data_IF_898959559558
#
_entry.id   IF_898959559558
#
_cell.length_a   1.000
_cell.length_b   1.000
_cell.length_c   1.000
_cell.angle_alpha   90.00
_cell.angle_beta   90.00
_cell.angle_gamma   90.00
#
_symmetry.space_group_name_H-M   'P 1'
#
loop_
_entity.id
_entity.type
_entity.pdbx_description
1 polymer ?
#
# COMPACT_ATOMS: atom_id res chain seq x y z
N UNK A 1 18.45 31.90 27.78
CA UNK A 1 18.87 32.00 26.49
C UNK A 1 19.19 30.91 25.95
N UNK A 2 19.02 30.08 25.29
CA UNK A 2 20.00 28.96 24.33
C UNK A 2 21.43 29.81 23.88
N UNK A 3 22.73 28.53 24.68
CA UNK A 3 24.51 29.57 24.34
C UNK A 3 24.45 28.53 22.73
N UNK A 4 25.38 29.98 22.35
CA UNK A 4 25.77 30.07 21.00
C UNK A 4 26.45 28.40 20.41
N UNK A 5 26.97 27.74 21.53
CA UNK A 5 27.33 26.48 21.10
C UNK A 5 26.46 25.78 20.52
N UNK A 6 24.94 25.60 21.83
CA UNK A 6 23.93 24.94 21.61
C UNK A 6 22.92 25.27 20.44
N UNK A 7 23.24 26.86 19.55
CA UNK A 7 22.16 26.88 18.72
C UNK A 7 23.13 26.60 17.44
N UNK A 8 24.66 26.42 17.40
CA UNK A 8 25.33 25.74 16.37
C UNK A 8 25.29 24.41 16.12
N UNK A 9 25.13 23.47 17.26
CA UNK A 9 24.86 22.35 17.12
C UNK A 9 23.94 21.59 16.78
N UNK A 10 22.35 22.71 17.01
CA UNK A 10 21.17 22.45 16.30
C UNK A 10 21.14 22.32 14.71
N UNK A 11 21.91 23.64 14.17
CA UNK A 11 22.11 24.07 12.83
C UNK A 11 22.76 22.89 12.42
N UNK A 12 23.53 21.96 13.25
CA UNK A 12 24.47 20.63 12.44
C UNK A 12 23.64 19.61 12.47
N UNK A 13 22.36 19.65 13.20
CA UNK A 13 21.90 18.32 13.50
C UNK A 13 20.85 18.72 12.41
N UNK A 14 20.10 19.63 12.05
CA UNK A 14 19.05 19.76 11.20
C UNK A 14 19.58 19.74 9.67
N UNK A 15 20.77 20.41 9.43
CA UNK A 15 21.05 20.26 8.31
C UNK A 15 21.75 18.66 8.00
N UNK A 16 21.88 17.79 8.82
CA UNK A 16 22.30 16.41 8.48
C UNK A 16 20.96 15.50 8.39
N UNK A 17 20.04 16.26 8.98
CA UNK A 17 18.43 15.61 8.78
C UNK A 17 18.23 15.69 7.80
N UNK A 18 18.30 17.28 7.17
CA UNK A 18 17.73 17.33 5.66
C UNK A 18 18.49 16.81 4.70
N UNK A 19 19.98 16.52 4.68
CA UNK A 19 20.61 15.50 3.70
C UNK A 19 19.83 13.95 4.05
N UNK A 20 19.58 13.65 4.98
CA UNK A 20 19.03 12.18 4.54
C UNK A 20 17.80 12.45 4.07
N UNK A 21 16.62 13.07 4.61
CA UNK A 21 15.59 13.17 4.20
C UNK A 21 15.12 13.31 2.58
N UNK A 22 16.36 14.02 2.23
CA UNK A 22 16.37 14.70 0.26
C UNK A 22 16.84 13.20 -0.16
N UNK A 23 17.97 12.30 0.42
CA UNK A 23 18.76 11.43 0.15
C UNK A 23 17.27 10.16 0.21
N UNK A 24 16.83 10.00 0.92
CA UNK A 24 15.67 9.14 0.84
C UNK A 24 14.48 9.66 0.01
N UNK A 25 14.25 11.09 0.02
CA UNK A 25 13.15 11.21 -1.48
C UNK A 25 13.77 10.80 -2.07
N UNK A 26 15.12 10.69 -2.87
CA UNK A 26 15.99 10.11 -3.77
C UNK A 26 15.52 8.91 -4.38
N UNK A 27 15.69 7.95 -3.22
CA UNK A 27 15.48 6.60 -3.24
C UNK A 27 14.12 5.85 -3.36
N UNK A 28 13.44 6.42 -2.78
CA UNK A 28 12.08 6.19 -2.31
C UNK A 28 11.01 6.96 -4.18
N UNK A 29 11.77 8.07 -4.88
CA UNK A 29 11.51 8.18 -6.41
C UNK A 29 11.85 7.07 -7.27
N UNK A 30 13.13 7.05 -7.17
CA UNK A 30 13.13 5.83 -7.81
C UNK A 30 12.88 4.56 -8.03
N UNK A 31 12.43 3.95 -6.55
CA UNK A 31 11.83 2.82 -6.35
C UNK A 31 10.25 2.58 -6.78
N UNK A 32 9.76 4.27 -7.02
CA UNK A 32 8.33 4.69 -6.78
C UNK A 32 8.09 4.11 -8.71
N UNK A 33 9.43 4.62 -9.12
CA UNK A 33 9.19 4.95 -11.14
C UNK A 33 9.51 3.08 -11.38
N UNK A 34 10.29 2.06 -10.33
CA UNK A 34 10.18 1.10 -10.61
C UNK A 34 8.89 -0.07 -10.71
N UNK A 35 8.11 0.50 -9.59
CA UNK A 35 6.79 0.13 -9.07
C UNK A 35 5.98 0.50 -10.47
N UNK A 36 5.51 1.50 -10.78
CA UNK A 36 4.97 2.22 -11.89
C UNK A 36 5.30 1.43 -13.57
N UNK A 37 6.51 1.24 -14.09
CA UNK A 37 6.85 0.50 -14.94
C UNK A 37 6.06 -0.82 -14.78
N UNK A 38 6.50 -1.46 -13.51
CA UNK A 38 6.15 -2.62 -13.56
C UNK A 38 3.96 -2.95 -13.33
N UNK A 39 3.87 -2.00 -12.34
CA UNK A 39 2.11 -1.82 -12.85
C UNK A 39 1.80 -1.35 -14.38
N UNK A 40 2.50 -1.01 -15.09
CA UNK A 40 2.32 -0.33 -16.35
C UNK A 40 2.55 -1.24 -17.52
N UNK A 41 3.29 -2.65 -17.13
CA UNK A 41 3.47 -3.70 -17.97
C UNK A 41 2.67 -5.01 -17.47
N UNK A 42 1.95 -4.58 -16.40
CA UNK A 42 0.96 -5.51 -15.93
C UNK A 42 -0.63 -5.56 -16.83
N UNK A 43 -0.88 -4.03 -16.87
CA UNK A 43 -2.36 -3.98 -16.90
C UNK A 43 -2.81 -4.28 -18.51
N UNK A 44 -1.99 -4.41 -19.56
CA UNK A 44 -2.76 -4.92 -20.65
C UNK A 44 -2.86 -6.31 -20.86
N UNK A 45 -1.99 -7.11 -19.60
CA UNK A 45 -2.29 -8.72 -19.53
C UNK A 45 -4.11 -8.67 -18.48
N UNK A 46 -3.71 -7.83 -17.20
CA UNK A 46 -4.97 -7.69 -16.96
C UNK A 46 -6.37 -7.05 -17.22
N UNK A 47 -6.55 -6.65 -17.82
CA UNK A 47 -7.33 -5.81 -19.21
C UNK A 47 -7.87 -6.65 -20.27
N UNK A 48 -6.90 -7.49 -20.76
CA UNK A 48 -7.38 -9.01 -21.76
C UNK A 48 -7.81 -9.62 -20.67
N UNK A 49 -7.08 -10.16 -19.61
CA UNK A 49 -8.16 -11.50 -19.20
C UNK A 49 -8.85 -11.01 -18.30
N UNK A 50 -9.43 -9.76 -17.74
CA UNK A 50 -11.09 -9.19 -17.61
C UNK A 50 -11.68 -9.03 -19.15
N UNK A 51 -11.20 -9.07 -19.98
CA UNK A 51 -12.06 -8.73 -20.83
C UNK A 51 -12.65 -10.60 -21.62
N UNK A 52 -11.38 -11.04 -21.49
CA UNK A 52 -11.65 -12.63 -22.19
C UNK A 52 -13.04 -13.22 -21.02
N UNK A 53 -12.79 -13.18 -19.56
CA UNK A 53 -13.30 -13.33 -18.74
C UNK A 53 -14.95 -13.35 -18.86
N UNK A 54 -15.07 -11.55 -18.49
CA UNK A 54 -16.29 -11.20 -19.03
C UNK A 54 -17.27 -11.15 -20.15
N UNK A 55 -16.43 -11.64 -21.21
CA UNK A 55 -17.26 -12.38 -22.17
C UNK A 55 -17.74 -13.46 -22.38
N UNK A 56 -16.72 -14.64 -21.58
CA UNK A 56 -17.17 -16.19 -21.29
C UNK A 56 -18.21 -16.27 -20.57
N UNK A 57 -18.29 -14.93 -18.89
CA UNK A 57 -19.22 -15.46 -18.21
C UNK A 57 -20.61 -14.86 -18.93
N UNK A 58 -20.68 -13.44 -19.67
CA UNK A 58 -21.57 -13.02 -20.35
C UNK A 58 -22.48 -14.11 -21.30
N UNK A 59 -21.25 -14.82 -21.65
CA UNK A 59 -21.68 -16.02 -22.93
C UNK A 59 -22.33 -17.75 -22.08
N UNK A 60 -22.09 -17.28 -21.06
CA UNK A 60 -23.06 -18.61 -19.96
C UNK A 60 -24.71 -18.64 -19.39
N UNK A 61 -25.29 -19.13 -19.90
CA UNK A 61 -26.40 -19.07 -19.47
C UNK A 61 -26.65 -20.18 -17.76
N UNK A 62 -26.30 -19.64 -16.76
CA UNK A 62 -26.33 -20.11 -15.93
C UNK A 62 -25.19 -19.20 -14.68
N UNK A 63 -24.95 -20.52 -13.65
CA UNK A 63 -23.93 -20.30 -12.19
C UNK A 63 -23.05 -20.20 -13.21
N UNK A 64 -21.46 -19.51 -12.62
CA UNK A 64 -20.02 -20.14 -12.80
C UNK A 64 -19.70 -21.28 -12.15
N UNK A 65 -19.89 -22.66 -13.04
CA UNK A 65 -18.96 -23.78 -12.23
C UNK A 65 -17.72 -24.04 -11.85
N UNK A 66 -17.56 -23.02 -11.09
CA UNK A 66 -16.59 -22.98 -10.20
C UNK A 66 -16.70 -22.85 -8.58
N UNK A 67 -15.80 -23.80 -7.81
CA UNK A 67 -16.34 -23.40 -6.26
C UNK A 67 -15.61 -22.38 -5.97
N UNK A 68 -14.74 -21.06 -6.95
CA UNK A 68 -14.46 -20.02 -6.34
C UNK A 68 -15.24 -18.98 -6.62
N UNK A 69 -16.64 -19.70 -6.91
CA UNK A 69 -18.01 -18.36 -7.05
C UNK A 69 -18.83 -19.12 -6.07
N UNK A 70 -18.28 -19.83 -5.62
CA UNK A 70 -19.61 -20.37 -4.69
C UNK A 70 -19.86 -19.33 -3.26
N UNK A 71 -21.36 -18.87 -3.24
CA UNK A 71 -21.96 -17.58 -2.05
C UNK A 71 -22.41 -18.39 -1.02
N UNK A 72 -21.25 -18.73 0.01
CA UNK A 72 -21.98 -18.97 1.30
C UNK A 72 -22.69 -18.02 2.36
N UNK A 73 -23.35 -18.42 3.13
CA UNK A 73 -23.36 -17.43 4.36
C UNK A 73 -21.62 -17.54 4.67
N UNK A 74 -21.43 -15.90 4.91
CA UNK A 74 -20.60 -15.50 5.71
C UNK A 74 -20.20 -16.16 7.06
N UNK A 75 -19.21 -16.61 7.37
CA UNK A 75 -18.48 -17.33 9.26
C UNK A 75 -17.73 -16.63 9.58
N UNK A 76 -16.49 -17.18 8.36
CA UNK A 76 -15.13 -17.01 8.93
C UNK A 76 -14.56 -15.95 7.05
N UNK A 77 -13.92 -15.45 7.87
CA UNK A 77 -13.27 -14.19 7.20
C UNK A 77 -11.86 -14.48 7.21
N UNK A 78 -10.86 -14.76 5.94
CA UNK A 78 -9.67 -13.88 5.94
C UNK A 78 -9.30 -12.96 5.67
N UNK A 79 -8.22 -12.29 5.98
CA UNK A 79 -8.40 -10.34 6.05
C UNK A 79 -6.80 -10.95 5.29
N UNK A 80 -6.64 -9.95 3.80
CA UNK A 80 -5.16 -9.64 3.62
C UNK A 80 -4.98 -8.12 3.65
N UNK A 81 -3.62 -7.80 4.23
CA UNK A 81 -3.36 -6.68 4.15
C UNK A 81 -1.99 -5.93 4.22
N UNK A 82 -2.14 -4.91 3.74
CA UNK A 82 -0.93 -4.44 2.93
C UNK A 82 -0.40 -2.96 3.57
N UNK A 83 0.83 -3.34 4.03
CA UNK A 83 1.53 -1.80 5.04
C UNK A 83 3.03 -1.90 4.27
N UNK A 84 3.98 -0.89 4.86
CA UNK A 84 4.55 -1.23 4.67
C UNK A 84 5.96 -1.94 5.57
N UNK A 85 7.39 -2.35 5.17
CA UNK A 85 8.38 -2.71 5.84
C UNK A 85 8.82 -1.64 7.11
N UNK A 86 8.95 -0.18 6.71
CA UNK A 86 9.51 0.35 7.42
C UNK A 86 8.50 1.82 7.63
N UNK A 87 9.14 2.72 8.43
CA UNK A 87 8.26 3.67 8.64
C UNK A 87 8.48 5.25 7.84
N UNK A 88 8.09 6.47 8.13
CA UNK A 88 8.45 7.42 7.15
C UNK A 88 7.99 7.48 6.24
N UNK A 89 6.42 7.05 6.18
CA UNK A 89 5.38 7.18 4.96
C UNK A 89 4.55 7.98 4.91
N UNK A 90 4.73 8.88 6.24
CA UNK A 90 3.57 9.59 6.50
C UNK A 90 2.44 8.83 6.88
N UNK A 91 1.21 8.86 6.49
CA UNK A 91 -0.49 8.68 6.72
C UNK A 91 -0.28 6.66 6.37
N UNK A 92 0.34 6.72 5.89
CA UNK A 92 0.27 5.24 4.83
C UNK A 92 -0.16 3.93 5.61
N UNK A 93 0.79 3.77 6.35
CA UNK A 93 0.68 2.47 7.20
C UNK A 93 -0.39 3.13 8.82
N UNK A 94 -0.68 4.09 9.25
CA UNK A 94 -1.71 4.33 10.09
C UNK A 94 -3.16 4.22 9.55
N UNK A 95 -3.26 4.46 8.54
CA UNK A 95 -4.41 4.88 7.62
C UNK A 95 -4.70 3.16 7.67
N UNK A 96 -4.23 1.90 6.81
CA UNK A 96 -4.57 0.98 6.56
C UNK A 96 -4.67 0.16 7.79
N UNK A 97 -3.82 -0.01 9.20
CA UNK A 97 -4.42 -0.28 10.82
C UNK A 97 -5.68 0.25 10.41
N UNK A 98 -5.80 1.18 10.29
CA UNK A 98 -7.19 2.22 11.05
C UNK A 98 -8.35 1.48 10.28
N UNK A 99 -8.24 1.19 9.01
CA UNK A 99 -9.19 0.63 8.37
C UNK A 99 -9.09 -0.77 8.21
N UNK A 100 -8.55 -1.65 8.58
CA UNK A 100 -8.11 -2.82 8.93
C UNK A 100 -8.86 -3.35 10.49
N UNK A 101 -8.76 -2.20 11.33
CA UNK A 101 -9.21 -2.66 12.69
C UNK A 101 -11.02 -2.11 12.42
N UNK A 102 -11.13 -1.25 11.41
CA UNK A 102 -12.54 -1.09 11.50
C UNK A 102 -13.23 -2.03 10.54
N UNK A 103 -12.48 -2.61 9.70
CA UNK A 103 -13.16 -3.63 9.47
C UNK A 103 -13.55 -5.26 10.09
N UNK A 104 -12.66 -5.46 11.09
CA UNK A 104 -13.02 -6.11 12.31
C UNK A 104 -13.63 -6.14 13.01
N UNK A 105 -14.04 -4.54 13.57
CA UNK A 105 -14.84 -4.72 14.38
C UNK A 105 -16.38 -4.39 14.10
N UNK A 106 -16.58 -4.50 12.23
CA UNK A 106 -17.82 -4.43 11.87
C UNK A 106 -18.09 -5.95 11.61
N UNK A 107 -17.29 -6.79 11.30
CA UNK A 107 -17.08 -8.19 11.24
C UNK A 107 -17.50 -9.17 12.89
N UNK A 108 -16.84 -8.21 13.99
CA UNK A 108 -17.10 -8.57 15.12
C UNK A 108 -18.63 -8.35 15.69
N UNK A 109 -19.61 -6.88 14.91
CA UNK A 109 -20.46 -7.14 15.10
C UNK A 109 -21.57 -7.80 14.35
N UNK A 110 -20.99 -8.09 13.06
CA UNK A 110 -22.13 -9.12 12.51
C UNK A 110 -22.05 -10.57 13.04
N UNK A 111 -21.38 -10.83 13.92
CA UNK A 111 -21.11 -12.49 14.60
C UNK A 111 -20.38 -13.06 13.76
N UNK A 112 -19.70 -12.52 12.34
CA UNK A 112 -18.44 -13.00 12.04
C UNK A 112 -17.15 -13.01 12.14
N UNK A 113 -16.32 -13.96 12.32
CA UNK A 113 -15.00 -14.59 12.70
C UNK A 113 -13.66 -14.13 11.49
N UNK A 114 -13.22 -13.35 11.66
CA UNK A 114 -11.70 -13.20 11.21
C UNK A 114 -10.86 -14.40 11.54
N UNK A 115 -11.46 -15.62 10.89
CA UNK A 115 -10.53 -16.97 11.08
C UNK A 115 -8.74 -16.99 10.24
N UNK A 116 -8.21 -15.76 9.88
CA UNK A 116 -6.69 -16.13 9.29
C UNK A 116 -6.59 -14.57 8.79
N UNK A 117 -5.51 -14.09 9.03
CA UNK A 117 -5.00 -12.49 8.53
C UNK A 117 -3.53 -13.05 7.91
N UNK A 118 -3.52 -12.54 6.46
CA UNK A 118 -1.89 -12.67 5.93
C UNK A 118 -1.67 -10.80 6.19
N UNK A 119 -0.53 -10.62 6.24
CA UNK A 119 0.52 -9.30 6.79
C UNK A 119 1.50 -9.34 5.17
N UNK A 120 0.74 -8.80 4.49
CA UNK A 120 2.01 -8.06 3.62
C UNK A 120 2.59 -6.58 4.26
N UNK A 121 3.60 -7.27 4.71
CA UNK A 121 4.59 -5.65 5.74
C UNK A 121 4.79 -6.07 6.80
N UNK A 122 6.00 -5.44 7.53
CA UNK A 122 6.34 -5.64 9.07
C UNK A 122 5.63 -5.04 10.07
N UNK A 123 4.96 -3.79 9.43
CA UNK A 123 3.78 -2.90 9.88
C UNK A 123 2.51 -3.56 9.61
N UNK A 124 1.94 -4.14 8.87
CA UNK A 124 0.75 -4.68 9.41
C UNK A 124 1.11 -5.83 10.06
N UNK A 125 2.14 -6.76 10.54
CA UNK A 125 2.27 -8.34 11.13
C UNK A 125 2.37 -7.37 12.43
N UNK A 126 3.09 -6.48 12.58
CA UNK A 126 3.31 -5.94 14.39
C UNK A 126 1.88 -5.22 14.87
N UNK A 127 0.92 -4.83 13.72
CA UNK A 127 -0.40 -4.18 14.69
C UNK A 127 -1.56 -5.12 14.63
N UNK A 128 -1.13 -6.66 13.39
CA UNK A 128 -2.24 -7.62 13.73
C UNK A 128 -1.94 -8.31 14.81
N UNK A 129 -0.56 -8.63 15.23
CA UNK A 129 -0.13 -9.40 16.08
C UNK A 129 -0.54 -9.05 17.98
N UNK A 130 -0.24 -7.66 17.61
CA UNK A 130 -0.75 -6.51 19.01
C UNK A 130 -2.46 -6.83 19.18
N UNK A 131 -2.99 -7.37 18.14
CA UNK A 131 -4.63 -7.40 17.85
C UNK A 131 -5.48 -8.75 18.26
N UNK A 132 -4.02 -9.73 18.84
CA UNK A 132 -4.64 -10.93 18.80
C UNK A 132 -4.05 -12.06 17.76
N UNK A 133 -3.98 -11.33 16.69
CA UNK A 133 -3.64 -12.62 15.81
C UNK A 133 -2.29 -12.97 15.94
N UNK A 134 -1.29 -13.74 16.66
CA UNK A 134 -0.53 -14.77 16.70
C UNK A 134 0.18 -15.09 15.63
N UNK A 135 -0.69 -15.80 14.77
CA UNK A 135 -0.49 -17.15 13.61
C UNK A 135 -0.57 -15.91 12.57
N UNK A 136 -0.76 -14.94 12.51
CA UNK A 136 -1.01 -14.20 11.24
C UNK A 136 0.48 -14.66 9.87
N UNK A 137 0.40 -14.79 8.92
CA UNK A 137 0.56 -15.30 7.98
C UNK A 137 2.24 -13.88 7.75
N UNK A 138 3.30 -13.88 7.79
CA UNK A 138 4.33 -13.18 7.83
C UNK A 138 5.09 -13.55 5.60
N UNK A 139 4.30 -12.50 5.01
CA UNK A 139 4.77 -12.04 3.55
C UNK A 139 5.30 -10.90 3.35
N UNK A 140 5.73 -10.04 4.60
CA UNK A 140 6.63 -9.20 4.70
C UNK A 140 7.86 -9.24 3.29
N UNK A 141 8.82 -10.06 3.26
CA UNK A 141 9.98 -10.18 2.31
C UNK A 141 9.27 -10.11 0.54
N UNK A 142 7.66 -9.96 0.58
CA UNK A 142 7.06 -9.90 -1.03
C UNK A 142 7.56 -8.50 -1.04
N UNK A 143 7.46 -7.85 -0.49
CA UNK A 143 8.15 -6.33 -0.58
C UNK A 143 8.82 -6.13 -0.78
N UNK A 144 10.20 -6.45 -0.45
CA UNK A 144 11.00 -5.93 -0.99
C UNK A 144 11.87 -6.63 -2.56
N UNK A 145 11.29 -7.75 -2.63
CA UNK A 145 11.37 -8.25 -3.66
C UNK A 145 9.85 -8.42 -4.02
N UNK A 146 9.13 -7.75 -5.14
CA UNK A 146 7.97 -8.44 -5.76
C UNK A 146 7.84 -9.34 -7.16
N UNK A 147 7.73 -10.22 -7.13
CA UNK A 147 7.42 -11.21 -7.73
C UNK A 147 6.48 -12.32 -7.87
N UNK A 148 5.73 -12.17 -8.82
CA UNK A 148 4.36 -12.91 -9.51
C UNK A 148 4.05 -14.38 -8.34
N UNK A 149 5.46 -15.52 -9.14
CA UNK A 149 5.41 -16.38 -8.55
C UNK A 149 4.85 -17.14 -7.22
N UNK A 150 5.61 -15.94 -6.31
CA UNK A 150 5.55 -15.95 -4.84
C UNK A 150 4.63 -15.60 -4.36
N UNK A 151 3.81 -14.75 -4.90
CA UNK A 151 2.06 -13.88 -4.57
C UNK A 151 1.42 -14.73 -5.14
N UNK A 152 1.66 -15.63 -5.91
CA UNK A 152 0.50 -16.94 -6.44
C UNK A 152 0.84 -17.70 -5.66
N UNK A 153 1.30 -17.94 -4.90
CA UNK A 153 1.31 -19.58 -4.08
C UNK A 153 0.91 -19.20 -2.70
N UNK A 154 1.08 -17.24 -2.26
CA UNK A 154 -0.27 -17.24 -1.02
C UNK A 154 -1.64 -17.13 -1.50
N UNK A 155 -1.88 -16.50 -2.70
CA UNK A 155 -3.21 -16.57 -3.24
C UNK A 155 -3.80 -18.03 -3.02
N UNK A 156 -2.81 -19.18 -3.90
CA UNK A 156 -3.54 -20.34 -3.79
C UNK A 156 -3.76 -20.94 -2.94
N UNK A 157 -2.81 -20.96 -1.51
CA UNK A 157 -3.13 -21.15 -0.04
C UNK A 157 -4.45 -20.94 -0.13
N UNK A 158 -4.90 -19.42 -0.27
CA UNK A 158 -5.80 -18.86 0.38
C UNK A 158 -7.24 -19.04 -0.34
N UNK A 159 -7.40 -19.87 -1.54
CA UNK A 159 -7.71 -20.22 -2.94
C UNK A 159 -7.90 -21.79 -2.12
N UNK A 160 -7.54 -22.63 -1.49
CA UNK A 160 -7.22 -23.81 -1.16
C UNK A 160 -8.12 -24.08 -0.04
N UNK A 161 -7.74 -23.11 0.61
CA UNK A 161 -8.78 -22.93 2.09
C UNK A 161 -9.76 -22.63 1.77
N UNK A 162 -10.63 -21.36 0.77
CA UNK A 162 -11.87 -21.56 0.14
C UNK A 162 -12.22 -22.50 -0.11
N UNK A 163 -12.05 -22.99 -0.58
CA UNK A 163 -12.80 -24.63 -1.50
C UNK A 163 -12.32 -25.62 -0.37
N UNK A 164 -11.93 -25.88 0.64
CA UNK A 164 -11.60 -26.96 2.05
C UNK A 164 -13.26 -26.19 2.67
N UNK A 165 -13.23 -24.75 2.78
CA UNK A 165 -14.45 -24.40 3.93
C UNK A 165 -14.20 -24.08 4.70
N UNK A 166 -12.67 -23.91 5.14
CA UNK A 166 -11.77 -23.13 6.51
C UNK A 166 -12.29 -21.64 6.26
N UNK A 167 -12.57 -21.06 5.28
CA UNK A 167 -12.59 -19.75 5.32
C UNK A 167 -14.17 -19.68 4.34
N UNK A 168 -14.99 -18.56 4.49
CA UNK A 168 -15.85 -18.28 3.50
C UNK A 168 -15.85 -16.93 2.45
N UNK A 169 -15.06 -16.05 3.20
CA UNK A 169 -14.77 -15.24 2.40
C UNK A 169 -13.10 -14.68 2.70
N UNK A 170 -12.75 -14.17 1.18
CA UNK A 170 -11.29 -13.38 1.36
C UNK A 170 -11.42 -11.97 1.17
N UNK A 171 -10.66 -11.13 1.75
CA UNK A 171 -11.10 -9.70 1.63
C UNK A 171 -9.30 -9.05 1.36
N UNK A 172 -8.94 -8.14 0.39
CA UNK A 172 -7.96 -7.34 0.25
C UNK A 172 -8.32 -5.91 0.68
N UNK A 173 -6.94 -5.70 1.71
CA UNK A 173 -7.09 -4.24 2.09
C UNK A 173 -5.80 -3.41 1.79
N UNK A 174 -5.35 -2.55 0.58
CA UNK A 174 -4.58 -2.03 0.23
C UNK A 174 -4.81 -0.60 0.20
N UNK A 175 -3.65 0.02 -0.59
CA UNK A 175 -4.13 1.30 -1.25
C UNK A 175 -3.81 1.36 -2.65
N UNK A 176 -4.80 1.39 -2.88
CA UNK A 176 -4.71 1.69 -4.28
C UNK A 176 -3.96 2.70 -5.19
N UNK A 177 -3.04 2.71 -6.08
CA UNK A 177 -2.47 3.77 -6.60
C UNK A 177 -3.20 4.63 -7.72
N UNK A 178 -3.70 5.70 -7.75
CA UNK A 178 -4.17 6.85 -8.63
C UNK A 178 -3.58 8.11 -8.73
N UNK A 179 -2.37 8.48 -8.13
CA UNK A 179 -1.41 9.58 -8.65
C UNK A 179 -0.41 9.76 -7.58
N UNK A 180 0.47 10.09 -7.58
CA UNK A 180 1.58 10.66 -6.79
C UNK A 180 0.98 11.27 -5.33
N UNK A 181 -0.07 12.00 -5.48
CA UNK A 181 -0.83 12.47 -4.50
C UNK A 181 -1.76 12.01 -3.92
N UNK A 182 -2.34 10.97 -4.63
CA UNK A 182 -4.01 10.49 -4.29
C UNK A 182 -3.52 9.07 -4.18
N UNK A 183 -3.33 8.77 -2.89
CA UNK A 183 -3.64 6.82 -2.81
C UNK A 183 -4.99 6.65 -1.93
N UNK A 184 -5.45 5.71 -2.37
CA UNK A 184 -7.00 5.34 -1.71
C UNK A 184 -6.80 4.26 -1.42
N UNK A 185 -7.56 4.09 -0.57
CA UNK A 185 -7.51 3.21 0.27
C UNK A 185 -9.01 1.80 -0.01
N UNK A 186 -8.39 0.82 -0.76
CA UNK A 186 -9.43 0.27 -1.29
C UNK A 186 -9.76 -1.28 -0.79
N UNK A 187 -10.84 -1.55 -0.11
CA UNK A 187 -11.04 -2.87 0.39
C UNK A 187 -11.87 -3.43 -1.04
N UNK A 188 -11.48 -5.13 -0.85
CA UNK A 188 -11.83 -5.71 -2.63
C UNK A 188 -12.05 -7.16 -1.68
N UNK A 189 -13.02 -7.92 -2.33
CA UNK A 189 -13.30 -8.96 -2.14
C UNK A 189 -12.48 -9.65 -3.48
N UNK A 190 -11.63 -10.98 -3.08
CA UNK A 190 -11.11 -11.85 -3.66
C UNK A 190 -11.79 -13.11 -3.81
N UNK A 191 -12.52 -13.56 -3.03
CA UNK A 191 -12.79 -14.39 -2.87
C UNK A 191 -14.10 -14.54 -2.02
N UNK A 192 -15.53 -14.99 -2.16
CA UNK A 192 -16.01 -15.62 -3.81
C UNK A 192 -15.86 -14.49 -5.04
N UNK A 193 -15.54 -15.27 -5.81
CA UNK A 193 -15.52 -14.16 -7.03
C UNK A 193 -16.65 -14.03 -7.69
N UNK A 194 -17.41 -12.44 -7.74
CA UNK A 194 -18.42 -11.80 -8.30
C UNK A 194 -18.04 -11.84 -10.24
N UNK A 195 -19.51 -11.80 -10.59
CA UNK A 195 -19.46 -11.64 -11.99
C UNK A 195 -19.20 -10.09 -12.06
N UNK A 196 -19.73 -9.47 -10.87
CA UNK A 196 -19.73 -8.06 -11.25
C UNK A 196 -18.31 -7.56 -11.03
N UNK A 197 -17.79 -7.93 -9.92
CA UNK A 197 -16.44 -7.11 -10.06
C UNK A 197 -15.03 -7.41 -11.02
N UNK A 198 -15.65 -8.16 -12.18
CA UNK A 198 -14.80 -8.44 -13.64
C UNK A 198 -15.02 -7.46 -14.37
N UNK A 199 -16.28 -6.57 -14.32
CA UNK A 199 -16.74 -5.50 -15.06
C UNK A 199 -16.36 -4.45 -14.60
N UNK A 200 -16.14 -3.98 -13.41
CA UNK A 200 -15.84 -2.37 -12.59
C UNK A 200 -14.46 -2.15 -13.13
N UNK A 201 -13.36 -3.02 -13.80
CA UNK A 201 -12.45 -2.20 -14.47
C UNK A 201 -12.91 -1.36 -15.18
N UNK A 202 -12.02 0.07 -15.72
CA UNK A 202 -12.17 0.95 -16.56
C UNK A 202 -12.37 0.47 -17.78
N UNK A 203 -12.66 -1.18 -18.43
CA UNK A 203 -13.21 -1.02 -19.47
C UNK A 203 -14.71 -1.34 -20.23
N UNK A 204 -15.16 -0.66 -19.05
CA UNK A 204 -16.76 -0.18 -19.29
C UNK A 204 -17.31 1.15 -19.93
N UNK A 205 -16.15 1.94 -20.51
CA UNK A 205 -16.33 3.12 -21.40
C UNK A 205 -15.27 2.83 -22.43
N UNK A 206 -15.40 2.00 -23.29
CA UNK A 206 -15.11 1.66 -24.56
C UNK A 206 -16.24 0.60 -24.62
N UNK A 207 -17.64 1.42 -25.28
CA UNK A 207 -18.51 0.98 -25.70
C UNK A 207 -18.13 0.93 -27.52
N UNK A 208 -17.79 0.36 -27.41
CA UNK A 208 -17.88 -0.52 -29.14
C UNK A 208 -19.13 -1.41 -29.41
N UNK A 209 -20.09 -0.57 -30.56
CA UNK A 209 -21.19 -0.78 -30.44
C UNK A 209 -20.85 -2.48 -31.02
N UNK A 210 -22.20 -3.27 -30.14
CA UNK A 210 -23.05 -4.70 -30.82
C UNK A 210 -22.04 -5.80 -31.43
N UNK A 211 -20.91 -5.79 -31.84
CA UNK A 211 -20.71 -7.09 -31.97
C UNK A 211 -20.11 -8.16 -30.64
N UNK A 212 -21.46 -8.65 -30.46
CA UNK A 212 -20.69 -10.47 -30.00
C UNK A 212 -19.07 -10.52 -30.48
N UNK A 213 -17.69 -10.38 -29.59
CA UNK A 213 -16.74 -11.22 -29.81
C UNK A 213 -16.85 -12.50 -30.33
N UNK A 214 -17.27 -13.30 -31.51
CA UNK A 214 -17.42 -14.59 -31.24
C UNK A 214 -15.82 -15.14 -31.28
N UNK A 215 -15.53 -16.04 -30.02
CA UNK A 215 -14.29 -16.70 -29.88
C UNK A 215 -14.72 -18.59 -30.63
N UNK A 216 -13.69 -18.19 -31.44
CA UNK A 216 -13.16 -19.95 -31.23
C UNK A 216 -13.04 -20.35 -30.30
N UNK A 217 -13.54 -21.39 -29.64
CA UNK A 217 -13.15 -21.90 -28.47
C UNK A 217 -12.82 -23.42 -28.07
N UNK A 218 -11.82 -23.71 -27.78
CA UNK A 218 -11.62 -25.15 -27.42
C UNK A 218 -10.69 -26.12 -26.18
N UNK A 219 -10.93 -26.63 -25.38
CA UNK A 219 -12.13 -27.30 -25.98
C UNK A 219 -13.92 -26.96 -25.82
N UNK A 220 -13.76 -26.39 -24.55
CA UNK A 220 -14.93 -25.49 -24.05
C UNK A 220 -14.98 -24.21 -23.71
N UNK A 221 -16.14 -23.44 -23.42
CA UNK A 221 -15.75 -22.04 -22.71
C UNK A 221 -15.80 -22.05 -21.09
N UNK A 222 -16.54 -23.28 -20.34
CA UNK A 222 -16.52 -23.91 -19.28
C UNK A 222 -15.36 -24.18 -18.45
N UNK A 223 -14.45 -24.98 -19.52
CA UNK A 223 -12.88 -25.54 -19.17
C UNK A 223 -11.93 -24.34 -18.98
N UNK A 224 -12.39 -23.33 -20.13
CA UNK A 224 -11.43 -22.00 -20.21
C UNK A 224 -11.30 -21.11 -19.00
N UNK A 225 -12.72 -20.93 -18.87
CA UNK A 225 -12.88 -20.01 -17.62
C UNK A 225 -12.83 -21.02 -16.33
N UNK A 226 -13.01 -21.71 -16.14
CA UNK A 226 -12.35 -22.45 -14.82
C UNK A 226 -10.75 -22.50 -14.63
N UNK A 227 -9.93 -22.67 -15.82
CA UNK A 227 -8.27 -21.94 -16.02
C UNK A 227 -8.22 -20.53 -16.09
N UNK A 228 -8.83 -19.92 -15.96
CA UNK A 228 -8.67 -18.63 -16.14
C UNK A 228 -8.85 -17.70 -14.51
N UNK A 229 -9.76 -18.42 -13.91
CA UNK A 229 -10.36 -18.28 -13.01
C UNK A 229 -9.07 -17.60 -11.79
N UNK A 230 -8.04 -19.01 -11.25
CA UNK A 230 -7.46 -19.37 -11.13
C UNK A 230 -6.43 -18.19 -11.17
N UNK A 231 -5.80 -17.83 -12.53
CA UNK A 231 -4.93 -16.81 -13.09
C UNK A 231 -5.42 -15.45 -12.74
N UNK A 232 -6.47 -15.20 -12.95
CA UNK A 232 -7.14 -13.89 -12.53
C UNK A 232 -6.94 -13.42 -10.95
N UNK A 233 -7.19 -14.48 -10.29
CA UNK A 233 -6.90 -14.50 -8.53
C UNK A 233 -5.55 -14.19 -8.18
N UNK A 234 -4.74 -15.05 -9.04
CA UNK A 234 -3.39 -14.90 -8.83
C UNK A 234 -2.54 -13.53 -9.01
N UNK A 235 -3.34 -13.41 -10.14
CA UNK A 235 -3.45 -11.74 -10.81
C UNK A 235 -3.10 -10.25 -10.58
N UNK A 236 -4.75 -10.76 -9.47
CA UNK A 236 -5.43 -9.54 -8.25
C UNK A 236 -4.55 -9.26 -7.31
N UNK A 237 -4.12 -10.78 -6.62
CA UNK A 237 -3.37 -10.50 -5.27
C UNK A 237 -1.71 -9.82 -5.69
N UNK A 238 -1.33 -9.98 -6.80
CA UNK A 238 -0.48 -9.57 -6.87
C UNK A 238 -0.14 -8.21 -7.92
N UNK A 239 -1.60 -7.47 -8.27
CA UNK A 239 -1.59 -6.72 -8.97
C UNK A 239 -1.91 -5.59 -7.56
N UNK A 240 -2.70 -5.82 -6.01
CA UNK A 240 -2.91 -5.04 -5.26
C UNK A 240 -1.29 -5.00 -4.43
N UNK A 241 -0.20 -5.91 -4.46
CA UNK A 241 0.90 -5.90 -4.07
C UNK A 241 1.48 -5.11 -4.75
N UNK A 242 1.36 -4.67 -5.89
CA UNK A 242 2.15 -3.97 -6.84
C UNK A 242 1.56 -2.44 -6.83
N UNK A 243 0.20 -1.95 -6.16
CA UNK A 243 -0.52 -0.95 -6.18
C UNK A 243 -0.11 -0.11 -4.52
N UNK A 244 0.11 -1.16 -3.97
CA UNK A 244 0.56 -0.80 -2.67
C UNK A 244 1.88 -0.50 -2.23
N UNK A 245 2.49 -0.98 -3.48
CA UNK A 245 4.11 -0.84 -3.35
C UNK A 245 4.33 0.94 -3.62
N UNK A 246 3.92 1.34 -5.09
CA UNK A 246 4.02 2.17 -5.78
C UNK A 246 3.19 3.41 -4.49
N UNK A 247 1.96 3.12 -3.92
CA UNK A 247 1.40 4.20 -3.13
C UNK A 247 2.06 4.24 -2.07
N UNK A 248 2.93 3.07 -1.10
CA UNK A 248 3.66 3.38 -0.05
C UNK A 248 4.84 4.20 -0.66
N UNK A 249 5.53 3.97 -1.82
CA UNK A 249 6.93 4.95 -2.29
C UNK A 249 6.43 6.41 -2.71
N UNK A 250 5.15 6.41 -3.07
CA UNK A 250 4.29 7.56 -3.26
C UNK A 250 4.19 8.69 -1.75
N UNK A 251 4.03 8.31 -0.84
CA UNK A 251 3.46 8.79 0.21
C UNK A 251 4.68 8.96 0.81
N UNK A 252 5.90 7.99 0.92
CA UNK A 252 7.18 8.20 1.19
C UNK A 252 7.77 9.21 1.01
N UNK A 253 8.06 9.61 -0.70
CA UNK A 253 8.37 10.82 -1.56
C UNK A 253 7.85 12.19 -0.83
N UNK A 254 6.61 12.59 -0.75
CA UNK A 254 5.92 13.20 -0.28
C UNK A 254 6.26 13.29 1.10
N UNK A 255 6.45 12.84 2.07
CA UNK A 255 6.48 12.64 3.66
C UNK A 255 8.22 13.17 3.70
N UNK A 256 8.87 12.95 2.68
CA UNK A 256 9.92 13.26 2.80
C UNK A 256 10.58 14.93 2.33
N UNK A 257 9.47 15.43 0.94
CA UNK A 257 9.65 16.34 0.67
C UNK A 257 9.14 17.28 1.55
N UNK A 258 8.57 17.05 2.74
CA UNK A 258 7.81 17.76 3.67
C UNK A 258 8.66 17.90 4.70
N UNK A 259 9.41 16.81 4.98
CA UNK A 259 10.60 16.96 6.02
C UNK A 259 11.78 17.58 5.62
N UNK A 260 11.62 17.80 4.37
CA UNK A 260 12.76 18.64 3.84
C UNK A 260 12.99 20.04 3.91
N UNK A 261 11.62 20.33 3.37
CA UNK A 261 11.23 21.65 3.22
C UNK A 261 11.10 22.65 4.77
N UNK A 262 10.49 21.72 6.05
CA UNK A 262 10.37 21.65 6.98
C UNK A 262 11.95 22.11 7.86
N UNK A 263 13.08 21.51 7.15
CA UNK A 263 14.04 21.31 7.65
C UNK A 263 15.08 22.74 7.38
N UNK A 264 14.70 22.80 5.86
CA UNK A 264 14.92 24.25 5.43
C UNK A 264 14.85 25.52 5.96
N UNK A 265 12.98 25.25 6.27
CA UNK A 265 12.34 26.60 7.26
C UNK A 265 13.40 27.10 8.77
N UNK A 266 13.20 25.39 9.12
CA UNK A 266 14.01 25.37 10.48
C UNK A 266 15.47 26.02 10.87
N UNK A 267 15.99 25.72 9.32
CA UNK A 267 17.59 25.88 9.52
C UNK A 267 18.04 27.28 9.16
N UNK A 268 16.79 28.64 8.48
CA UNK A 268 16.89 29.63 8.20
C UNK A 268 16.44 30.63 9.71
N UNK A 269 15.33 29.82 10.34
CA UNK A 269 15.24 30.64 11.83
C UNK A 269 16.33 30.28 12.72
N UNK A 270 17.10 29.44 12.59
CA UNK A 270 18.16 28.69 13.51
C UNK A 270 19.16 29.82 12.86
N UNK A 271 19.63 29.78 11.94
CA UNK A 271 20.65 30.93 11.05
C UNK A 271 20.45 32.29 11.78
N UNK A 272 19.28 33.08 11.71
CA UNK A 272 19.12 33.77 12.32
C UNK A 272 18.76 34.25 13.36
N UNK A 273 18.69 33.56 14.62
CA UNK A 273 18.81 33.17 16.40
C UNK A 273 20.38 33.51 16.22
N UNK A 274 21.16 32.51 14.97
CA UNK A 274 22.57 32.32 15.99
C UNK A 274 23.02 33.70 15.58
N UNK A 275 22.66 34.23 14.59
CA UNK A 275 23.57 35.70 14.24
C UNK A 275 23.09 36.96 15.07
N UNK A 276 21.98 36.68 15.66
CA UNK A 276 21.25 37.49 16.86
C UNK A 276 22.20 37.08 18.36
N UNK A 277 22.08 36.30 18.82
CA UNK A 277 22.69 35.47 19.77
C UNK A 277 24.07 36.22 20.27
N UNK A 278 24.89 35.90 18.19
CA UNK A 278 25.92 36.24 18.20
C UNK A 278 26.41 37.65 18.58
N UNK A 279 25.69 38.50 17.79
CA UNK A 279 25.71 39.77 18.45
C UNK A 279 25.85 40.30 19.53
N UNK A 280 24.89 39.83 20.49
CA UNK A 280 24.55 40.10 21.43
C UNK A 280 25.67 39.80 22.56
N UNK A 281 26.29 38.66 22.28
CA UNK A 281 27.44 37.70 22.82
C UNK A 281 28.41 38.46 22.46
N UNK A 282 28.92 39.01 21.95
CA UNK A 282 30.30 40.17 21.21
C UNK A 282 29.83 41.60 21.68
N UNK A 283 28.58 42.49 21.79
CA UNK A 283 28.17 43.34 22.58
C UNK A 283 28.16 43.48 23.72
N UNK A 284 28.38 41.99 24.61
CA UNK A 284 28.38 42.48 26.04
C UNK A 284 29.69 42.32 26.34
N UNK A 285 30.93 41.00 25.89
CA UNK A 285 31.91 41.11 26.04
C UNK A 285 32.57 42.39 25.42
N UNK A 286 32.11 43.40 24.67
CA UNK A 286 32.91 44.66 24.23
C UNK A 286 32.45 45.73 25.46
N UNK A 287 31.32 45.61 26.42
CA UNK A 287 30.91 46.53 27.41
C UNK A 287 31.70 46.07 28.56
N UNK A 288 31.77 44.96 28.94
CA UNK A 288 32.48 44.07 29.84
C UNK A 288 34.08 44.54 29.69
N UNK A 289 34.59 44.85 28.43
CA UNK A 289 35.78 45.16 28.41
C UNK A 289 36.19 46.74 28.74
N UNK A 290 35.05 47.54 28.07
CA UNK A 290 35.10 49.22 28.10
C UNK A 290 34.70 49.26 29.64
N UNK A 291 33.66 48.74 30.72
CA UNK A 291 33.32 48.81 32.17
C UNK A 291 34.56 48.36 32.97
N UNK A 292 35.75 47.22 32.00
CA UNK A 292 37.11 46.91 33.13
C UNK A 292 37.81 48.07 32.94
N UNK A 293 37.99 48.98 31.67
CA UNK A 293 39.02 50.16 31.21
C UNK A 293 38.76 51.04 32.42
N UNK A 294 37.52 51.46 32.72
CA UNK A 294 36.95 52.53 33.46
C UNK A 294 37.21 52.31 34.90
N UNK A 295 37.63 51.42 35.25
CA UNK A 295 38.08 51.09 37.10
C UNK A 295 39.89 51.04 36.57
#
# INVERSE_FOLDING_TARGET
MASLKEVKTRIASVNSTRKITSAMKMVASSKLHKAQQSIESMRPYERLLNKIMGTFVQSMEGELPSPYAAVCPVQRVALVVYTSNSSLCGGFNANIIKAFNKKVEAYRKEGVEVSQVVAFGKKALEAVRKAGWTDAQDCGALLDHPAYAPAAKVAAELMQKFVDGEVDRVELIYHHFRSSASQVITQETLLPISIDATATGEAAEEKHGGKKLDFIVEPSKEQIVLQLIPKALYLKLYTALLDSLASEHAARVIAMQIATDNADELLRELTLTYNKTRQQAITTELLDIVGGSMQ
#
